data_IF_385939703961
#
_entry.id   IF_385939703961
#
_cell.length_a   1.000
_cell.length_b   1.000
_cell.length_c   1.000
_cell.angle_alpha   90.00
_cell.angle_beta   90.00
_cell.angle_gamma   90.00
#
_symmetry.space_group_name_H-M   'P 1'
#
loop_
_entity.id
_entity.type
_entity.pdbx_description
1 polymer ?
#
# COMPACT_ATOMS: atom_id res chain seq x y z
N UNK A 1 11.44 -10.38 -11.60
CA UNK A 1 10.49 -9.58 -10.90
C UNK A 1 11.51 -8.37 -11.82
N UNK A 2 10.53 -6.99 -11.75
CA UNK A 2 11.37 -6.11 -12.18
C UNK A 2 11.13 -5.41 -10.95
N UNK A 3 12.19 -4.72 -11.55
CA UNK A 3 12.69 -3.48 -9.90
C UNK A 3 11.47 -2.85 -10.12
N UNK A 4 11.14 -2.40 -8.36
CA UNK A 4 10.20 -1.21 -8.23
C UNK A 4 9.50 -0.14 -9.06
N UNK A 5 11.14 0.56 -9.64
CA UNK A 5 10.09 1.66 -10.60
C UNK A 5 9.99 1.10 -11.59
N UNK A 6 10.29 0.32 -12.28
CA UNK A 6 10.23 -0.50 -13.66
C UNK A 6 8.59 -0.75 -13.90
N UNK A 7 8.08 -1.72 -12.44
CA UNK A 7 7.33 -2.17 -12.17
C UNK A 7 5.95 -1.02 -12.31
N UNK A 8 6.29 0.02 -11.49
CA UNK A 8 5.41 1.32 -11.55
C UNK A 8 5.07 1.74 -12.44
N UNK A 9 6.27 2.14 -13.40
CA UNK A 9 5.75 2.56 -14.65
C UNK A 9 5.45 1.36 -15.92
N UNK A 10 5.20 0.69 -16.14
CA UNK A 10 4.41 -0.07 -16.37
C UNK A 10 3.26 -0.66 -16.02
N UNK A 11 3.04 -0.41 -15.39
CA UNK A 11 1.75 -0.84 -14.77
C UNK A 11 0.52 0.84 -14.56
N UNK A 12 1.50 2.07 -14.43
CA UNK A 12 1.18 3.00 -14.93
C UNK A 12 0.46 3.84 -16.31
N UNK A 13 1.46 3.17 -17.07
CA UNK A 13 1.25 3.02 -18.40
C UNK A 13 0.32 3.31 -18.89
N UNK A 14 -0.25 1.31 -18.86
CA UNK A 14 -1.58 1.09 -18.96
C UNK A 14 -3.06 1.13 -18.04
N UNK A 15 -2.63 2.29 -17.18
CA UNK A 15 -3.85 2.83 -16.42
C UNK A 15 -4.52 3.90 -16.74
N UNK A 16 -5.92 3.93 -16.76
CA UNK A 16 -6.52 5.20 -17.26
C UNK A 16 -6.31 6.16 -16.65
N UNK A 17 -6.35 7.47 -16.44
CA UNK A 17 -5.87 8.63 -16.20
C UNK A 17 -7.38 8.72 -14.81
N UNK A 18 -8.18 8.43 -15.10
CA UNK A 18 -9.21 8.89 -14.03
C UNK A 18 -9.17 7.48 -13.28
N UNK A 19 -8.29 6.19 -13.24
CA UNK A 19 -8.10 5.09 -12.45
C UNK A 19 -6.70 6.02 -11.55
N UNK A 20 -5.92 6.41 -12.41
CA UNK A 20 -4.58 7.07 -11.69
C UNK A 20 -4.73 8.18 -10.63
N UNK A 21 -6.29 9.04 -10.55
CA UNK A 21 -6.30 9.84 -10.04
C UNK A 21 -7.27 9.37 -8.11
N UNK A 22 -7.73 8.09 -8.93
CA UNK A 22 -8.53 6.91 -7.66
C UNK A 22 -7.44 6.20 -7.02
N UNK A 23 -6.23 5.88 -7.27
CA UNK A 23 -4.74 5.46 -7.08
C UNK A 23 -4.35 6.34 -6.45
N UNK A 24 -3.90 7.22 -7.01
CA UNK A 24 -3.08 8.71 -5.83
C UNK A 24 -3.78 8.86 -4.77
N UNK A 25 -4.91 8.89 -5.06
CA UNK A 25 -5.58 9.25 -3.63
C UNK A 25 -5.52 8.16 -2.45
N UNK A 26 -5.72 6.88 -2.97
CA UNK A 26 -5.56 5.69 -2.12
C UNK A 26 -4.06 5.85 -1.81
N UNK A 27 -3.90 5.79 -2.64
CA UNK A 27 -1.84 5.84 -1.98
C UNK A 27 -1.52 6.86 -0.64
N UNK A 28 -2.14 8.19 -1.06
CA UNK A 28 -1.54 9.01 -0.15
C UNK A 28 -2.85 8.85 1.40
N UNK A 29 -3.40 7.96 1.33
CA UNK A 29 -4.24 7.61 2.15
C UNK A 29 -3.50 7.12 3.25
N UNK A 30 -3.04 5.73 2.62
CA UNK A 30 -2.03 4.66 2.35
C UNK A 30 -0.75 5.00 3.67
N UNK A 31 -0.03 5.84 2.94
CA UNK A 31 1.20 6.28 3.27
C UNK A 31 0.98 7.39 4.28
N UNK A 32 0.18 7.75 4.56
CA UNK A 32 -0.19 8.22 5.95
C UNK A 32 -0.58 7.31 7.45
N UNK A 33 -0.89 6.58 6.21
CA UNK A 33 -1.78 5.45 7.38
C UNK A 33 -0.35 4.88 8.03
N UNK A 34 0.48 4.35 6.84
CA UNK A 34 1.27 3.69 6.76
C UNK A 34 2.81 4.15 7.74
N UNK A 35 3.09 5.58 7.42
CA UNK A 35 3.91 6.57 8.22
C UNK A 35 3.37 6.39 9.90
N UNK A 36 2.37 6.81 10.11
CA UNK A 36 1.84 6.61 11.57
C UNK A 36 1.81 5.29 12.26
N UNK A 37 2.00 3.92 11.79
CA UNK A 37 1.75 2.79 12.21
C UNK A 37 2.83 1.92 12.12
N UNK A 38 4.23 2.33 11.21
CA UNK A 38 5.44 1.65 10.87
C UNK A 38 6.10 1.94 12.63
N UNK A 39 6.47 2.64 12.94
CA UNK A 39 6.80 2.79 14.21
C UNK A 39 5.88 2.82 15.68
N UNK A 40 5.05 2.60 15.72
CA UNK A 40 4.42 2.46 16.87
C UNK A 40 3.99 0.68 17.39
N UNK A 41 4.46 0.63 18.46
CA UNK A 41 4.28 -0.79 19.09
C UNK A 41 2.99 -0.37 20.27
N UNK A 42 2.03 -0.51 20.03
CA UNK A 42 1.02 -0.56 21.54
C UNK A 42 1.33 -1.78 22.16
N UNK A 43 1.65 -1.46 23.42
CA UNK A 43 1.89 -2.38 24.41
C UNK A 43 0.53 -1.97 25.44
N UNK A 44 -0.41 -3.71 25.12
CA UNK A 44 -1.48 -3.55 25.92
C UNK A 44 -1.33 -4.51 27.09
N UNK A 45 -1.43 -4.38 28.50
CA UNK A 45 -1.70 -4.61 29.28
C UNK A 45 -3.20 -5.68 29.65
N UNK A 46 -3.79 -5.07 28.96
CA UNK A 46 -4.98 -5.36 29.10
C UNK A 46 -5.50 -7.15 28.52
N UNK A 47 -4.21 -7.48 27.39
CA UNK A 47 -4.15 -8.53 27.19
C UNK A 47 -4.02 -9.92 27.84
N UNK A 48 -3.65 -9.75 29.00
CA UNK A 48 -2.93 -10.91 29.89
C UNK A 48 -3.60 -11.71 30.20
N UNK A 49 -5.22 -11.69 30.11
CA UNK A 49 -5.86 -12.51 30.05
C UNK A 49 -6.35 -13.38 28.53
N UNK A 50 -5.28 -12.95 27.59
CA UNK A 50 -5.36 -14.05 26.35
C UNK A 50 -4.43 -15.06 25.88
N UNK A 51 -3.43 -15.00 26.87
CA UNK A 51 -2.41 -16.34 26.70
C UNK A 51 -2.76 -17.54 26.27
N UNK A 52 -4.38 -17.68 25.79
CA UNK A 52 -4.40 -19.26 25.42
C UNK A 52 -4.59 -19.04 23.81
N UNK A 53 -5.16 -17.66 23.49
CA UNK A 53 -4.86 -17.75 21.92
C UNK A 53 -3.91 -17.39 21.01
N UNK A 54 -3.75 -18.25 19.80
CA UNK A 54 -2.64 -17.95 18.87
C UNK A 54 -2.48 -16.59 18.29
N UNK A 55 -1.58 -16.22 17.78
CA UNK A 55 -0.97 -14.70 16.95
C UNK A 55 -2.22 -14.62 15.87
N UNK A 56 -2.88 -13.70 16.08
CA UNK A 56 -4.00 -13.76 15.24
C UNK A 56 -3.81 -12.47 14.25
N UNK A 57 -3.66 -12.28 13.11
CA UNK A 57 -3.83 -11.55 11.95
C UNK A 57 -4.95 -10.93 11.25
N UNK A 58 -5.49 -9.79 11.80
CA UNK A 58 -6.85 -9.57 11.33
C UNK A 58 -6.22 -8.70 9.92
N UNK A 59 -7.22 -9.26 8.81
CA UNK A 59 -6.81 -8.04 7.80
C UNK A 59 -7.99 -6.72 8.23
N UNK A 60 -7.42 -5.71 7.98
CA UNK A 60 -7.85 -3.99 7.81
C UNK A 60 -8.65 -3.85 6.84
N UNK A 61 -7.36 -3.53 5.37
CA UNK A 61 -8.38 -2.64 4.15
C UNK A 61 -7.41 -3.75 3.37
N UNK A 62 -8.25 -4.25 2.26
CA UNK A 62 -7.27 -4.53 0.95
C UNK A 62 -7.85 -3.78 -0.41
N UNK A 63 -7.16 -2.90 -0.51
CA UNK A 63 -6.69 -2.30 -1.73
C UNK A 63 -6.83 -3.03 -2.99
N UNK A 64 -7.56 -2.74 -4.24
CA UNK A 64 -7.59 -3.61 -5.02
C UNK A 64 -7.73 -2.60 -6.69
N UNK A 65 -6.65 -2.72 -7.61
CA UNK A 65 -6.47 -1.85 -8.55
C UNK A 65 -6.15 -2.48 -9.26
N UNK A 66 -6.49 -2.70 -10.45
CA UNK A 66 -6.40 -3.05 -12.33
C UNK A 66 -6.53 -2.33 -13.40
N UNK A 67 -5.20 -2.71 -14.61
CA UNK A 67 -4.94 -2.22 -15.44
C UNK A 67 -5.81 -2.39 -16.90
N UNK A 68 -5.90 -1.43 -17.57
CA UNK A 68 -6.39 -2.15 -18.95
C UNK A 68 -5.62 -3.26 -19.74
N UNK A 69 -4.57 -3.80 -19.11
CA UNK A 69 -3.88 -4.75 -19.99
C UNK A 69 -4.27 -6.52 -18.53
N UNK A 70 -5.31 -5.68 -17.79
CA UNK A 70 -5.61 -6.68 -16.18
C UNK A 70 -4.48 -7.28 -15.49
N UNK A 71 -3.29 -6.44 -15.36
CA UNK A 71 -2.59 -6.24 -14.42
C UNK A 71 -3.21 -5.89 -13.31
N UNK A 72 -2.65 -6.50 -11.91
CA UNK A 72 -3.21 -6.60 -10.74
C UNK A 72 -2.21 -5.92 -9.59
N UNK A 73 -2.78 -4.62 -8.84
CA UNK A 73 -2.00 -4.32 -7.80
C UNK A 73 -3.02 -4.64 -6.82
N UNK A 74 -2.57 -5.58 -5.63
CA UNK A 74 -3.29 -5.33 -4.76
C UNK A 74 -2.72 -5.21 -3.31
N UNK A 75 -2.85 -4.46 -2.38
CA UNK A 75 -2.15 -4.03 -1.03
C UNK A 75 -3.42 -4.39 0.10
N UNK A 76 -2.62 -5.03 1.07
CA UNK A 76 -3.41 -5.27 2.19
C UNK A 76 -2.39 -4.85 3.24
N UNK A 77 -3.34 -4.23 4.20
CA UNK A 77 -2.85 -3.72 5.27
C UNK A 77 -3.65 -5.27 6.68
N UNK A 78 -2.58 -5.45 7.74
CA UNK A 78 -2.62 -6.18 8.79
C UNK A 78 -2.86 -5.72 9.74
N UNK A 79 -3.24 -6.00 10.91
CA UNK A 79 -3.40 -5.85 12.59
C UNK A 79 -2.46 -6.95 13.00
N UNK A 80 -1.76 -6.97 12.96
CA UNK A 80 -1.14 -8.86 13.82
C UNK A 80 -1.29 -7.98 15.19
N UNK A 81 -2.17 -9.06 16.36
CA UNK A 81 -1.75 -8.76 17.30
C UNK A 81 -0.88 -10.13 18.37
N UNK A 82 0.14 -9.47 18.24
CA UNK A 82 0.50 -10.77 19.15
C UNK A 82 0.35 -10.36 21.06
N UNK A 83 0.56 -10.90 21.70
CA UNK A 83 0.03 -11.20 23.08
C UNK A 83 0.25 -9.84 23.88
N UNK A 84 1.34 -9.04 23.76
CA UNK A 84 2.10 -7.90 24.20
C UNK A 84 2.07 -7.27 23.06
N UNK A 85 2.14 -7.14 22.06
CA UNK A 85 2.59 -6.13 20.91
C UNK A 85 1.56 -6.11 19.83
N UNK A 86 0.78 -4.57 19.39
CA UNK A 86 0.30 -4.83 18.11
C UNK A 86 1.17 -4.26 17.10
N UNK A 87 1.44 -5.16 15.68
CA UNK A 87 2.30 -4.33 14.62
C UNK A 87 1.09 -4.41 13.49
N UNK A 88 1.80 -3.61 12.81
CA UNK A 88 1.56 -3.31 11.52
C UNK A 88 2.04 -3.92 10.29
N UNK A 89 1.53 -4.78 9.26
CA UNK A 89 2.09 -5.08 8.55
C UNK A 89 1.31 -4.11 7.34
N UNK A 90 2.03 -4.70 6.14
CA UNK A 90 1.02 -4.50 4.83
C UNK A 90 2.02 -5.45 3.73
N UNK A 91 1.26 -5.96 2.95
CA UNK A 91 1.92 -6.70 2.10
C UNK A 91 0.89 -6.28 0.89
N UNK A 92 2.47 -5.87 -0.20
CA UNK A 92 2.14 -5.31 -1.77
C UNK A 92 2.54 -6.82 -2.73
N UNK A 93 1.03 -6.73 -3.86
CA UNK A 93 1.39 -7.83 -4.56
C UNK A 93 1.01 -7.10 -5.71
N UNK A 94 2.14 -7.17 -6.92
CA UNK A 94 1.41 -6.66 -8.37
C UNK A 94 1.78 -8.05 -9.14
N UNK A 95 0.54 -8.37 -9.82
CA UNK A 95 0.38 -9.94 -10.38
C UNK A 95 0.87 -10.61 -10.14
N UNK A 96 0.46 -10.97 -8.66
CA UNK A 96 0.51 -12.16 -7.61
C UNK A 96 1.93 -12.08 -7.02
N UNK A 97 3.10 -11.23 -7.40
CA UNK A 97 4.67 -10.90 -6.81
C UNK A 97 4.11 -10.41 -5.81
N UNK A 98 5.25 -10.33 -5.17
CA UNK A 98 5.28 -9.57 -3.47
C UNK A 98 6.63 -8.38 -3.95
N UNK A 99 6.03 -7.28 -3.55
CA UNK A 99 6.64 -6.00 -3.41
C UNK A 99 7.20 -5.51 -1.73
N UNK A 100 8.67 -4.61 -1.81
CA UNK A 100 8.09 -3.93 -0.83
C UNK A 100 7.51 -2.68 -0.88
N UNK A 101 7.76 -1.75 0.35
CA UNK A 101 7.13 -0.48 0.75
C UNK A 101 7.79 0.50 -1.17
N UNK A 102 8.89 -0.08 -1.27
CA UNK A 102 9.71 1.05 -2.26
C UNK A 102 8.51 1.21 -3.54
N UNK A 103 7.66 -0.13 -3.78
CA UNK A 103 7.03 0.15 -5.29
C UNK A 103 5.85 1.45 -4.95
N UNK A 104 5.51 1.39 -3.44
CA UNK A 104 4.00 2.32 -3.28
C UNK A 104 4.82 3.65 -3.74
N UNK A 105 6.42 4.20 -2.93
CA UNK A 105 6.89 5.50 -3.02
C UNK A 105 7.41 5.55 -4.43
N UNK A 106 7.47 4.52 -5.45
CA UNK A 106 7.85 4.79 -6.96
C UNK A 106 6.35 5.20 -7.55
N UNK A 107 5.57 4.36 -7.24
CA UNK A 107 3.99 5.03 -7.35
C UNK A 107 3.49 6.11 -7.43
N UNK A 108 3.91 6.45 -6.17
CA UNK A 108 3.42 8.06 -6.01
C UNK A 108 4.16 9.19 -6.44
N UNK A 109 5.55 8.94 -6.34
CA UNK A 109 6.66 9.90 -7.19
C UNK A 109 5.94 10.15 -8.66
N UNK A 110 6.03 9.01 -9.42
CA UNK A 110 5.34 8.65 -10.97
C UNK A 110 4.21 9.42 -11.13
N UNK A 111 3.10 9.46 -9.79
CA UNK A 111 1.92 9.75 -10.06
C UNK A 111 1.93 11.32 -9.65
N UNK A 112 2.92 11.59 -8.63
CA UNK A 112 2.54 13.05 -8.59
C UNK A 112 3.44 13.94 -10.24
N UNK A 113 4.46 13.35 -10.55
CA UNK A 113 5.25 14.17 -11.79
C UNK A 113 4.44 14.38 -12.36
N UNK A 114 3.38 12.91 -13.10
CA UNK A 114 2.15 13.25 -14.11
C UNK A 114 1.34 14.19 -14.12
N UNK A 115 0.82 14.23 -12.44
CA UNK A 115 -0.26 14.83 -12.18
C UNK A 115 0.03 16.42 -12.12
N UNK A 116 1.37 16.88 -12.35
CA UNK A 116 1.81 17.95 -11.97
C UNK A 116 2.38 18.69 -13.30
N UNK A 117 2.75 17.94 -14.51
CA UNK A 117 3.48 18.18 -15.52
C UNK A 117 1.92 19.03 -16.30
N UNK A 118 0.51 18.51 -16.02
CA UNK A 118 -0.65 18.82 -16.75
C UNK A 118 -1.05 20.41 -16.30
N UNK A 119 -0.41 20.78 -15.02
CA UNK A 119 -0.81 22.47 -14.51
C UNK A 119 0.17 23.45 -15.30
N UNK A 120 1.03 23.05 -15.90
CA UNK A 120 2.05 24.14 -16.31
C UNK A 120 1.98 23.94 -18.16
N UNK A 121 1.22 23.09 -18.50
CA UNK A 121 0.52 23.11 -19.94
C UNK A 121 -0.25 24.00 -20.44
N UNK A 122 -0.77 25.29 -19.54
CA UNK A 122 -1.32 25.96 -20.11
C UNK A 122 -0.66 27.32 -19.61
N UNK A 123 0.73 27.61 -20.32
CA UNK A 123 0.89 29.25 -19.92
C UNK A 123 0.64 29.50 -21.50
#
# INVERSE_FOLDING_TARGET
>A
MLDAPAAAQKFLNSMKESDKQHLLNALLGLDATHNLNRDTSFYSYRNLKKLLHPRQSQAMQSLHFSNKVQDSLIIRQFKDHSFLKNSYRIEILLNSVNYDYRLISCLLEQLHESCFVDAYSYA
#
